data_IF_349280899318
#
_entry.id   IF_349280899318
#
_cell.length_a   1.000
_cell.length_b   1.000
_cell.length_c   1.000
_cell.angle_alpha   90.00
_cell.angle_beta   90.00
_cell.angle_gamma   90.00
#
_symmetry.space_group_name_H-M   'P 1'
#
loop_
_entity.id
_entity.type
_entity.pdbx_description
1 polymer ?
#
# COMPACT_ATOMS: atom_id res chain seq x y z
N UNK A 1 -16.87 8.38 -15.74
CA UNK A 1 -15.69 8.64 -15.20
C UNK A 1 -14.81 10.43 -15.40
N UNK A 2 -15.03 11.15 -14.12
CA UNK A 2 -14.44 12.51 -14.31
C UNK A 2 -13.21 12.49 -14.34
N UNK A 3 -12.74 13.33 -15.76
CA UNK A 3 -11.47 13.18 -16.02
C UNK A 3 -11.05 14.61 -15.21
N UNK A 4 -9.68 14.42 -14.80
CA UNK A 4 -8.39 14.98 -14.11
C UNK A 4 -8.61 16.58 -15.20
N UNK A 5 -8.59 17.73 -14.06
CA UNK A 5 -8.24 18.93 -14.85
C UNK A 5 -7.14 18.85 -15.32
N UNK A 6 -7.31 19.36 -16.52
CA UNK A 6 -6.35 19.72 -18.12
C UNK A 6 -5.06 20.26 -16.73
N UNK A 7 -4.50 20.96 -16.30
CA UNK A 7 -3.43 21.30 -15.69
C UNK A 7 -2.84 20.41 -15.27
N UNK A 8 -3.45 19.43 -14.37
CA UNK A 8 -3.06 18.12 -13.31
C UNK A 8 -2.63 16.84 -15.03
N UNK A 9 -3.61 16.66 -15.31
CA UNK A 9 -3.01 16.10 -16.49
C UNK A 9 -1.63 16.33 -17.57
N UNK A 10 -1.70 17.86 -17.66
CA UNK A 10 -0.42 18.15 -18.17
C UNK A 10 1.16 17.82 -17.64
N UNK A 11 0.78 18.26 -15.97
CA UNK A 11 1.88 18.22 -14.95
C UNK A 11 2.02 16.76 -15.35
N UNK A 12 1.21 15.74 -15.08
CA UNK A 12 1.60 14.10 -15.30
C UNK A 12 1.87 13.32 -16.66
N UNK A 13 1.71 14.34 -17.51
CA UNK A 13 2.68 14.00 -19.29
C UNK A 13 3.75 14.73 -19.02
N UNK A 14 4.43 15.72 -18.39
CA UNK A 14 5.23 16.69 -18.20
C UNK A 14 6.47 15.55 -17.97
N UNK A 15 6.09 15.43 -16.63
CA UNK A 15 7.18 14.64 -15.29
C UNK A 15 7.12 13.25 -15.16
N UNK A 16 6.02 12.33 -15.87
CA UNK A 16 6.56 10.85 -15.76
C UNK A 16 7.24 10.36 -17.16
N UNK A 17 7.63 10.92 -18.07
CA UNK A 17 8.64 10.45 -18.61
C UNK A 17 10.54 10.89 -18.11
N UNK A 18 10.19 11.50 -16.81
CA UNK A 18 11.32 12.10 -16.30
C UNK A 18 11.13 12.23 -14.98
N UNK A 19 10.15 11.07 -14.51
CA UNK A 19 10.21 11.07 -12.92
C UNK A 19 11.49 10.18 -12.19
N UNK A 20 11.92 9.38 -12.60
CA UNK A 20 13.48 9.43 -12.21
C UNK A 20 14.78 10.36 -11.65
N UNK A 21 14.40 11.43 -12.54
CA UNK A 21 15.61 12.28 -12.81
C UNK A 21 15.64 12.84 -11.66
N UNK A 22 14.12 13.61 -10.63
CA UNK A 22 14.10 14.03 -9.58
C UNK A 22 12.70 13.72 -8.69
N UNK A 23 13.06 12.48 -8.22
CA UNK A 23 11.83 11.15 -7.59
C UNK A 23 11.05 12.56 -6.63
N UNK A 24 11.83 12.80 -5.76
CA UNK A 24 11.70 13.67 -4.53
C UNK A 24 10.63 15.10 -4.96
N UNK A 25 11.55 16.02 -6.02
CA UNK A 25 10.74 16.90 -6.40
C UNK A 25 9.30 16.71 -7.10
N UNK A 26 9.04 15.35 -8.04
CA UNK A 26 8.40 15.16 -8.91
C UNK A 26 6.88 14.77 -8.03
N UNK A 27 7.61 13.68 -6.73
CA UNK A 27 6.87 13.56 -5.83
C UNK A 27 5.42 14.71 -5.19
N UNK A 28 6.38 15.76 -4.76
CA UNK A 28 6.35 16.69 -4.43
C UNK A 28 4.88 17.71 -5.25
N UNK A 29 5.46 17.53 -6.86
CA UNK A 29 4.58 18.12 -7.79
C UNK A 29 3.26 17.42 -7.36
N UNK A 30 3.15 16.41 -7.78
CA UNK A 30 1.80 15.32 -7.31
C UNK A 30 1.01 15.94 -6.58
N UNK A 31 1.91 15.52 -5.34
CA UNK A 31 1.04 16.33 -4.09
C UNK A 31 0.50 17.50 -4.26
N UNK A 32 1.16 18.51 -4.37
CA UNK A 32 0.65 20.02 -4.99
C UNK A 32 -0.82 19.77 -5.90
N UNK A 33 -0.69 19.11 -6.88
CA UNK A 33 -1.31 19.12 -7.65
C UNK A 33 -2.80 18.23 -7.31
N UNK A 34 -2.56 17.29 -6.83
CA UNK A 34 -4.22 16.65 -6.32
C UNK A 34 -4.75 17.27 -5.24
N UNK A 35 -3.70 18.09 -4.22
CA UNK A 35 -4.28 18.79 -2.83
C UNK A 35 -5.33 19.03 -2.83
N UNK A 36 -5.41 20.18 -4.00
CA UNK A 36 -7.04 20.80 -4.14
C UNK A 36 -8.34 20.30 -4.59
N UNK A 37 -8.15 18.99 -5.34
CA UNK A 37 -8.75 18.11 -5.65
C UNK A 37 -9.28 17.31 -4.45
N UNK A 38 -8.74 16.60 -3.85
CA UNK A 38 -8.55 16.29 -2.34
C UNK A 38 -9.40 16.46 -1.49
N UNK A 39 -9.18 18.28 -1.36
CA UNK A 39 -9.88 18.98 -0.58
C UNK A 39 -11.04 19.57 -0.55
N UNK A 40 -11.42 19.71 -1.97
CA UNK A 40 -12.57 19.49 -2.09
C UNK A 40 -13.59 18.53 -2.61
N UNK A 41 -13.01 17.37 -2.19
CA UNK A 41 -14.33 16.37 -2.01
C UNK A 41 -14.78 15.80 -1.25
N UNK A 42 -16.33 15.51 -1.24
CA UNK A 42 -17.16 15.54 -0.50
C UNK A 42 -17.15 14.32 0.96
N UNK A 43 -16.38 14.38 1.68
CA UNK A 43 -16.04 13.40 2.38
C UNK A 43 -17.23 12.89 3.75
N UNK A 44 -18.63 14.26 3.54
CA UNK A 44 -19.33 14.47 4.30
C UNK A 44 -20.23 12.65 5.08
N UNK A 45 -20.21 12.45 6.29
CA UNK A 45 -20.67 11.47 6.79
C UNK A 45 -20.01 10.09 7.07
N UNK A 46 -18.79 10.14 6.60
CA UNK A 46 -17.50 9.32 7.07
C UNK A 46 -17.40 10.05 8.36
N UNK A 47 -17.28 9.45 9.76
CA UNK A 47 -16.59 9.44 11.07
C UNK A 47 -14.79 8.70 10.58
N UNK A 48 -14.02 9.70 11.38
CA UNK A 48 -12.37 9.52 11.05
C UNK A 48 -12.80 9.43 13.09
N UNK A 49 -12.09 8.43 13.43
CA UNK A 49 -11.35 7.82 14.66
C UNK A 49 -9.42 8.06 14.12
N UNK A 50 -8.91 8.94 15.08
CA UNK A 50 -7.50 8.94 14.66
C UNK A 50 -6.58 8.26 16.02
N UNK A 51 -5.76 7.68 15.42
CA UNK A 51 -4.60 7.28 16.45
C UNK A 51 -4.62 6.65 17.92
N UNK A 52 -5.65 5.33 17.51
CA UNK A 52 -5.95 4.51 18.02
C UNK A 52 -4.82 3.33 17.93
N UNK A 53 -4.79 3.16 19.46
CA UNK A 53 -3.08 2.31 20.05
C UNK A 53 -3.35 0.72 19.52
N UNK A 54 -2.80 -0.12 18.63
CA UNK A 54 -2.54 -0.97 18.33
C UNK A 54 -1.50 -2.17 18.89
N UNK A 55 -0.83 -1.16 19.68
CA UNK A 55 0.49 -2.07 20.19
C UNK A 55 1.71 -0.88 20.88
N UNK A 56 2.50 -1.05 21.82
CA UNK A 56 3.01 -0.34 22.81
C UNK A 56 3.79 1.18 22.57
N UNK A 57 4.11 0.86 20.89
CA UNK A 57 4.84 1.36 20.36
C UNK A 57 4.14 3.34 19.93
N UNK A 58 4.71 4.18 20.51
CA UNK A 58 3.95 5.55 19.83
C UNK A 58 3.61 5.31 18.39
N UNK A 59 4.39 5.05 17.24
CA UNK A 59 4.09 4.50 15.98
C UNK A 59 3.25 3.51 15.50
N UNK A 60 2.63 2.29 16.78
CA UNK A 60 1.78 1.27 16.73
C UNK A 60 0.24 2.15 17.08
N UNK A 61 0.28 2.88 15.69
CA UNK A 61 -1.44 3.43 15.76
C UNK A 61 -2.45 3.59 14.50
N UNK A 62 -3.25 3.47 14.41
CA UNK A 62 -4.35 3.29 13.05
C UNK A 62 -5.38 4.08 13.21
N UNK A 63 -5.61 4.79 12.36
CA UNK A 63 -7.00 5.81 11.84
C UNK A 63 -7.88 4.81 11.22
N UNK A 64 -9.52 5.12 12.03
CA UNK A 64 -10.36 4.59 11.56
C UNK A 64 -11.10 5.07 10.53
N UNK A 65 -11.58 5.45 9.48
CA UNK A 65 -12.44 5.80 8.53
C UNK A 65 -13.75 4.99 8.26
N UNK A 66 -14.88 5.66 9.21
CA UNK A 66 -16.21 4.88 8.90
C UNK A 66 -17.02 5.12 8.42
N UNK A 67 -17.77 4.35 7.30
CA UNK A 67 -18.85 5.01 6.28
C UNK A 67 -19.66 5.15 7.28
N UNK A 68 -21.47 5.76 7.00
CA UNK A 68 -22.20 5.93 7.68
C UNK A 68 -22.89 5.04 7.54
N UNK A 69 -24.08 4.27 8.91
CA UNK A 69 -24.47 2.71 9.04
C UNK A 69 -23.91 1.74 8.86
N UNK A 70 -22.49 1.85 8.72
CA UNK A 70 -21.84 0.72 8.55
C UNK A 70 -22.01 -0.62 9.48
N UNK A 71 -22.46 -1.81 8.95
CA UNK A 71 -22.51 -3.30 9.59
C UNK A 71 -22.15 -4.32 9.26
N UNK A 72 -21.53 -5.34 9.45
CA UNK A 72 -20.17 -6.07 8.71
C UNK A 72 -19.71 -5.61 7.36
N UNK A 73 -19.38 -4.73 7.29
CA UNK A 73 -18.41 -3.92 5.75
C UNK A 73 -17.29 -4.60 5.75
N UNK A 74 -17.17 -4.74 4.44
CA UNK A 74 -15.68 -5.52 3.78
C UNK A 74 -14.66 -4.09 4.66
N UNK A 75 -13.35 -4.67 5.18
CA UNK A 75 -12.54 -3.64 5.68
C UNK A 75 -11.32 -3.72 4.75
N UNK A 76 -11.24 -2.17 4.64
CA UNK A 76 -9.19 -2.01 3.75
C UNK A 76 -8.43 -1.53 4.66
N UNK A 77 -7.51 -2.29 4.79
CA UNK A 77 -6.16 -1.68 5.53
C UNK A 77 -5.01 -1.34 4.93
N UNK A 78 -4.55 0.02 5.02
CA UNK A 78 -3.51 0.90 4.53
C UNK A 78 -2.17 0.72 5.31
N UNK A 79 -1.10 0.65 4.57
CA UNK A 79 -0.05 0.37 4.51
C UNK A 79 1.25 0.92 3.82
N UNK A 80 1.63 2.69 4.59
CA UNK A 80 2.08 3.72 4.04
C UNK A 80 3.46 3.16 3.67
N UNK A 81 3.67 3.97 2.51
CA UNK A 81 5.05 4.13 2.12
C UNK A 81 6.19 5.09 2.40
N UNK A 82 7.33 4.60 2.38
CA UNK A 82 8.52 5.87 2.86
C UNK A 82 9.86 5.18 3.05
N UNK A 83 10.05 4.46 1.85
CA UNK A 83 11.53 3.68 2.14
C UNK A 83 12.12 3.69 3.38
N UNK A 84 10.80 2.51 4.32
CA UNK A 84 11.55 1.92 5.04
C UNK A 84 11.69 3.17 6.58
N UNK A 85 12.28 4.10 6.12
CA UNK A 85 13.05 5.18 7.29
C UNK A 85 12.53 6.62 7.34
N UNK A 86 10.98 6.29 6.53
CA UNK A 86 10.51 7.86 6.89
C UNK A 86 9.08 7.53 6.30
N UNK A 87 8.38 8.29 6.26
CA UNK A 87 7.25 8.18 5.94
C UNK A 87 5.74 8.44 7.07
N UNK A 88 4.83 8.35 6.96
CA UNK A 88 3.45 8.68 7.94
C UNK A 88 1.95 8.49 6.98
N UNK A 89 1.51 7.61 8.32
CA UNK A 89 0.27 7.35 7.64
C UNK A 89 -0.85 8.37 6.85
N UNK A 90 -0.34 9.52 7.53
CA UNK A 90 -0.56 11.04 6.84
C UNK A 90 0.92 11.56 5.51
N UNK A 91 1.08 11.27 4.60
CA UNK A 91 1.88 11.77 3.40
C UNK A 91 1.81 13.68 3.56
N UNK A 92 0.58 13.63 3.28
CA UNK A 92 0.41 15.22 3.48
C UNK A 92 -1.13 15.54 4.16
N UNK A 93 -1.73 16.39 4.60
CA UNK A 93 -3.15 16.58 5.09
C UNK A 93 -4.28 15.80 4.26
N UNK A 94 -3.86 15.44 2.86
CA UNK A 94 -5.03 14.87 1.99
C UNK A 94 -4.60 13.16 1.48
N UNK A 95 -2.99 13.10 1.53
CA UNK A 95 -2.87 11.83 0.64
C UNK A 95 -2.41 10.89 1.97
N UNK A 96 -3.12 9.96 1.60
CA UNK A 96 -2.91 8.26 2.21
C UNK A 96 -4.62 8.32 2.72
N UNK A 97 -5.47 9.28 3.61
CA UNK A 97 -6.21 9.40 4.15
C UNK A 97 -7.69 9.41 2.62
N UNK A 98 -7.03 9.77 1.56
CA UNK A 98 -8.21 9.71 0.17
C UNK A 98 -8.39 8.30 0.25
N UNK A 99 -7.32 7.56 0.23
CA UNK A 99 -7.92 6.33 -0.31
C UNK A 99 -9.09 5.37 0.53
N UNK A 100 -8.81 6.21 2.02
CA UNK A 100 -9.61 5.80 2.91
C UNK A 100 -10.71 6.21 2.96
N UNK A 101 -11.15 7.58 2.52
CA UNK A 101 -11.95 7.96 2.19
C UNK A 101 -12.67 7.65 0.78
N UNK A 102 -11.98 6.66 -0.12
CA UNK A 102 -12.67 6.36 -1.31
C UNK A 102 -13.46 5.00 -0.94
N UNK A 103 -12.48 4.51 0.04
CA UNK A 103 -12.92 3.18 0.35
C UNK A 103 -14.22 2.96 1.14
N UNK A 104 -14.22 4.16 2.35
CA UNK A 104 -15.67 4.54 3.01
C UNK A 104 -16.89 4.57 2.05
N UNK A 105 -16.36 5.58 1.40
CA UNK A 105 -17.77 5.66 0.29
C UNK A 105 -18.25 5.12 -0.13
N UNK A 106 -17.23 4.01 -0.72
CA UNK A 106 -18.02 2.64 -1.26
C UNK A 106 -18.22 1.82 -0.37
N UNK A 107 -18.77 1.55 1.25
CA UNK A 107 -18.86 1.36 2.30
C UNK A 107 -18.07 0.43 2.85
N UNK A 108 -17.11 0.28 2.55
CA UNK A 108 -15.69 -0.20 3.49
C UNK A 108 -15.08 0.55 4.51
N UNK A 109 -15.04 -0.01 5.54
CA UNK A 109 -14.40 0.72 6.84
C UNK A 109 -13.11 0.47 5.99
N UNK A 110 -12.00 1.72 6.27
CA UNK A 110 -11.33 2.07 5.91
C UNK A 110 -10.17 2.11 7.21
N UNK A 111 -9.29 1.87 7.29
CA UNK A 111 -7.86 1.82 8.45
C UNK A 111 -6.43 2.02 7.91
N UNK A 112 -5.87 2.97 8.24
CA UNK A 112 -4.48 3.24 7.64
C UNK A 112 -3.82 3.39 9.00
N UNK A 113 -2.47 2.40 9.01
CA UNK A 113 -1.88 2.26 9.95
C UNK A 113 -0.61 2.92 9.99
N UNK A 114 0.08 3.41 10.98
CA UNK A 114 1.03 3.92 11.09
C UNK A 114 2.31 2.53 11.76
N UNK A 115 3.59 2.62 10.97
CA UNK A 115 4.45 1.41 11.62
C UNK A 115 5.61 1.95 12.52
N UNK A 116 6.59 1.14 12.97
CA UNK A 116 7.77 1.60 13.13
C UNK A 116 8.79 1.64 12.05
N UNK A 117 9.89 2.27 11.79
CA UNK A 117 11.03 2.69 11.31
C UNK A 117 12.02 2.01 11.35
N UNK A 118 13.31 1.85 10.16
CA UNK A 118 14.27 1.58 10.38
C UNK A 118 14.95 2.86 10.80
N UNK A 119 16.48 3.21 11.61
CA UNK A 119 16.80 1.64 12.41
C UNK A 119 15.87 1.51 13.30
N UNK A 120 15.43 2.03 13.87
CA UNK A 120 14.93 1.71 14.94
C UNK A 120 14.03 0.22 15.14
N UNK A 121 13.36 -0.02 14.09
CA UNK A 121 12.62 -1.25 13.35
C UNK A 121 13.26 -2.04 12.27
N UNK A 122 14.33 -2.89 12.00
CA UNK A 122 14.67 -3.30 11.20
C UNK A 122 13.73 -4.94 10.99
N UNK A 123 14.18 -5.60 9.89
CA UNK A 123 13.60 -6.41 8.95
C UNK A 123 13.20 -7.37 10.81
N UNK A 124 12.48 -8.10 10.08
CA UNK A 124 10.82 -7.98 9.73
C UNK A 124 10.28 -7.08 10.52
N UNK A 125 10.64 -6.32 11.43
CA UNK A 125 9.60 -4.90 12.08
C UNK A 125 8.06 -4.82 11.70
N UNK A 126 8.66 -4.07 10.12
CA UNK A 126 7.29 -3.77 9.60
C UNK A 126 6.11 -4.74 9.16
N UNK A 127 6.55 -5.76 8.89
CA UNK A 127 5.74 -6.84 8.92
C UNK A 127 5.01 -7.48 10.32
N UNK A 128 5.77 -7.46 11.32
CA UNK A 128 5.35 -7.45 12.86
C UNK A 128 4.44 -6.49 13.12
N UNK A 129 4.37 -5.40 12.81
CA UNK A 129 3.30 -4.55 12.77
C UNK A 129 2.14 -4.25 12.07
N UNK A 130 2.07 -4.91 10.94
CA UNK A 130 0.99 -5.18 10.04
C UNK A 130 0.59 -6.50 10.64
N UNK A 131 0.86 -7.72 11.10
CA UNK A 131 0.45 -8.68 12.05
C UNK A 131 -0.26 -8.27 13.18
N UNK A 132 0.07 -7.04 14.26
CA UNK A 132 -0.19 -6.98 15.56
C UNK A 132 -1.48 -5.95 15.20
N UNK A 133 -1.62 -4.88 13.92
CA UNK A 133 -2.89 -4.08 13.36
C UNK A 133 -3.77 -5.44 12.92
N UNK A 134 -3.25 -6.53 11.94
CA UNK A 134 -4.64 -7.63 11.73
C UNK A 134 -4.98 -8.06 13.48
N UNK A 135 -4.32 -8.38 14.12
CA UNK A 135 -4.69 -8.91 15.29
C UNK A 135 -5.85 -8.18 15.94
N UNK A 136 -4.87 -6.75 15.99
CA UNK A 136 -5.95 -6.12 17.05
C UNK A 136 -7.45 -5.68 16.22
N UNK A 137 -7.56 -5.86 14.59
CA UNK A 137 -8.53 -5.57 14.03
C UNK A 137 -9.63 -6.57 14.25
N UNK A 138 -9.02 -7.69 13.95
CA UNK A 138 -10.19 -9.08 14.40
C UNK A 138 -10.77 -8.99 16.17
N UNK A 139 -10.46 -7.70 17.14
CA UNK A 139 -11.16 -8.02 18.37
C UNK A 139 -11.73 -6.39 18.43
N UNK A 140 -11.67 -5.86 17.48
CA UNK A 140 -12.00 -4.30 17.58
C UNK A 140 -12.48 -3.87 16.51
N UNK A 141 -12.33 -4.27 14.65
CA UNK A 141 -13.41 -3.63 14.23
C UNK A 141 -14.86 -3.73 14.22
N UNK A 142 -15.56 -4.61 14.51
CA UNK A 142 -16.71 -5.05 14.99
C UNK A 142 -17.49 -3.62 15.33
N UNK A 143 -16.40 -3.07 16.42
CA UNK A 143 -17.31 -2.07 17.27
C UNK A 143 -17.37 -0.57 16.42
N UNK A 144 -16.28 -0.73 14.94
CA UNK A 144 -16.28 0.05 14.59
C UNK A 144 -17.56 -0.11 12.78
N UNK A 145 -18.33 -1.22 12.57
CA UNK A 145 -19.23 -1.77 11.67
C UNK A 145 -18.23 -2.67 10.46
N UNK A 146 -17.06 -3.18 11.08
CA UNK A 146 -16.30 -3.88 10.04
C UNK A 146 -16.34 -5.41 10.04
N UNK A 147 -16.35 -6.14 9.43
CA UNK A 147 -16.27 -7.62 9.59
C UNK A 147 -14.95 -8.26 9.94
N UNK A 148 -14.99 -8.34 11.03
CA UNK A 148 -13.42 -9.40 11.25
C UNK A 148 -12.67 -10.19 10.27
N UNK A 149 -13.88 -11.28 9.68
CA UNK A 149 -14.16 -11.75 8.65
C UNK A 149 -13.49 -11.96 6.85
N UNK A 150 -13.21 -10.54 7.10
CA UNK A 150 -13.39 -9.58 5.65
C UNK A 150 -12.33 -8.21 5.70
N UNK A 151 -11.04 -8.90 6.01
CA UNK A 151 -9.91 -8.22 6.09
C UNK A 151 -8.86 -8.17 5.06
N UNK A 152 -8.57 -6.81 3.91
CA UNK A 152 -7.84 -6.87 2.71
C UNK A 152 -6.88 -5.64 2.91
N UNK A 153 -5.18 -5.94 2.70
CA UNK A 153 -4.77 -5.46 2.71
C UNK A 153 -4.49 -4.69 1.83
N UNK A 154 -3.55 -3.53 1.57
CA UNK A 154 -3.06 -2.72 0.87
C UNK A 154 -1.86 -1.57 1.20
N UNK A 155 -1.01 -2.56 0.29
CA UNK A 155 0.30 -1.89 0.81
C UNK A 155 1.02 -0.70 -0.66
N UNK A 156 1.31 0.11 -0.58
CA UNK A 156 2.59 0.90 -1.54
C UNK A 156 3.99 1.16 -0.78
N UNK A 157 5.06 0.92 -2.04
CA UNK A 157 5.88 0.97 -1.99
C UNK A 157 6.76 0.41 -0.96
N UNK A 158 7.40 0.60 0.14
CA UNK A 158 7.76 -0.14 1.67
C UNK A 158 6.84 -0.77 2.12
N UNK A 159 5.72 0.22 2.68
CA UNK A 159 4.40 -0.38 2.60
C UNK A 159 3.85 -1.85 2.24
N UNK A 160 3.92 -1.55 0.80
CA UNK A 160 4.02 -2.87 0.10
C UNK A 160 5.04 -4.25 0.72
N UNK A 161 5.90 -4.02 0.68
CA UNK A 161 7.03 -5.37 1.12
C UNK A 161 7.03 -5.78 2.90
N UNK A 162 6.06 -4.72 3.80
CA UNK A 162 5.79 -5.28 4.88
C UNK A 162 4.31 -5.83 4.53
N UNK A 163 3.43 -6.05 3.78
CA UNK A 163 2.60 -6.88 3.42
C UNK A 163 2.86 -8.20 2.71
N UNK A 164 3.83 -7.99 1.85
CA UNK A 164 4.34 -9.14 1.22
C UNK A 164 4.62 -10.01 2.17
N UNK A 165 6.12 -9.43 2.94
CA UNK A 165 6.50 -10.12 4.21
C UNK A 165 5.70 -10.44 4.88
N UNK A 166 4.77 -9.75 5.44
CA UNK A 166 3.69 -10.12 6.35
C UNK A 166 2.86 -11.81 5.51
N UNK A 167 2.45 -11.59 4.06
CA UNK A 167 1.57 -12.73 3.78
C UNK A 167 2.44 -13.98 3.34
N UNK A 168 4.02 -13.76 2.64
CA UNK A 168 4.35 -14.61 1.82
C UNK A 168 5.36 -15.63 2.63
N UNK A 169 6.70 -14.56 3.53
CA UNK A 169 7.57 -14.59 4.45
C UNK A 169 7.49 -16.29 5.31
N UNK A 170 7.87 -17.00 4.38
CA UNK A 170 7.50 -18.39 5.85
C UNK A 170 8.83 -18.64 7.10
N UNK A 171 9.01 -17.94 6.99
CA UNK A 171 10.45 -17.45 8.17
C UNK A 171 9.53 -16.26 9.70
N UNK A 172 8.26 -16.42 9.33
CA UNK A 172 7.47 -15.11 10.05
C UNK A 172 6.16 -16.14 10.38
N UNK A 173 5.79 -15.93 11.31
CA UNK A 173 4.55 -16.62 12.34
C UNK A 173 3.48 -16.76 11.51
N UNK A 174 3.48 -15.51 10.59
CA UNK A 174 2.19 -14.79 10.68
C UNK A 174 1.06 -15.99 8.88
N UNK A 175 1.89 -15.83 8.08
CA UNK A 175 1.46 -16.38 6.66
C UNK A 175 0.32 -15.58 6.10
N UNK A 176 0.49 -14.41 6.52
CA UNK A 176 -1.32 -13.44 6.24
C UNK A 176 -2.37 -14.17 7.01
N UNK A 177 -2.71 -14.41 7.96
CA UNK A 177 -3.54 -14.62 8.62
C UNK A 177 -4.79 -13.21 9.17
N UNK A 178 -5.59 -14.41 9.12
CA UNK A 178 -7.04 -12.89 8.99
C UNK A 178 -7.02 -12.17 7.85
N UNK A 179 -6.03 -12.40 7.01
CA UNK A 179 -6.13 -11.56 5.16
C UNK A 179 -7.29 -12.08 4.35
N UNK A 180 -8.30 -11.77 3.83
CA UNK A 180 -9.11 -12.04 2.89
C UNK A 180 -8.31 -11.78 1.17
N UNK A 181 -7.37 -11.26 1.41
CA UNK A 181 -6.61 -10.82 -0.04
C UNK A 181 -5.69 -9.88 0.11
N UNK A 182 -4.96 -9.34 -1.01
CA UNK A 182 -3.96 -8.08 -0.35
C UNK A 182 -3.94 -8.08 -2.25
N UNK A 183 -3.50 -5.93 -2.07
CA UNK A 183 -2.92 -5.30 -3.10
C UNK A 183 -1.99 -4.78 -2.88
N UNK A 184 -0.72 -4.87 -3.64
CA UNK A 184 0.29 -4.48 -3.76
C UNK A 184 0.63 -3.68 -4.73
N UNK A 185 0.67 -2.06 -4.37
CA UNK A 185 1.22 -1.00 -5.27
C UNK A 185 2.24 -0.74 -5.38
N UNK A 186 3.03 -0.87 -6.21
CA UNK A 186 4.39 -0.25 -6.62
C UNK A 186 5.11 -0.47 -5.37
N UNK A 187 5.01 -1.72 -5.22
CA UNK A 187 5.87 -2.54 -3.30
C UNK A 187 7.20 -2.63 -4.12
N UNK A 188 8.08 -2.61 -3.39
CA UNK A 188 9.78 -3.07 -3.05
C UNK A 188 9.40 -4.34 -2.57
N UNK A 189 9.22 -5.38 -3.83
CA UNK A 189 9.37 -6.79 -3.64
C UNK A 189 10.20 -7.62 -3.44
N UNK A 190 12.16 -6.74 -3.69
CA UNK A 190 12.98 -7.32 -3.45
C UNK A 190 13.79 -6.29 -2.79
N UNK A 191 14.96 -6.83 -1.80
CA UNK A 191 16.04 -6.26 -1.25
C UNK A 191 16.92 -5.60 -2.23
N UNK A 192 17.18 -4.61 -2.22
CA UNK A 192 18.23 -4.01 -3.37
C UNK A 192 18.63 -2.82 -3.42
N UNK A 193 20.12 -2.99 -3.09
CA UNK A 193 21.24 -1.94 -3.03
C UNK A 193 22.25 -1.70 -4.24
N UNK A 194 21.64 -1.60 -5.11
CA UNK A 194 22.07 -1.03 -6.68
C UNK A 194 22.25 -0.20 -6.60
N UNK A 195 23.47 0.44 -7.54
CA UNK A 195 23.07 2.02 -7.45
C UNK A 195 22.43 3.01 -8.23
N UNK A 196 21.64 2.10 -9.33
CA UNK A 196 20.26 2.64 -9.69
C UNK A 196 19.55 2.85 -8.73
N UNK A 197 19.71 2.30 -7.47
CA UNK A 197 18.50 2.56 -6.23
C UNK A 197 18.68 3.83 -5.41
N UNK A 198 17.71 4.73 -6.06
CA UNK A 198 18.10 5.83 -4.93
C UNK A 198 17.80 6.23 -3.70
N UNK A 199 17.07 4.63 -3.04
CA UNK A 199 17.03 4.22 -1.38
C UNK A 199 17.78 3.48 -1.14
N UNK A 200 18.69 2.75 -1.70
CA UNK A 200 19.79 1.79 -1.65
C UNK A 200 19.91 1.88 0.06
N UNK A 201 20.56 2.59 0.81
CA UNK A 201 20.84 3.34 2.20
C UNK A 201 19.96 2.98 3.05
N UNK A 202 18.73 3.25 2.55
CA UNK A 202 17.21 2.93 3.63
C UNK A 202 17.03 1.46 3.33
N UNK A 203 16.92 0.85 2.26
CA UNK A 203 17.34 -0.77 2.25
C UNK A 203 18.11 -1.24 3.35
N UNK A 204 19.41 -0.73 3.05
CA UNK A 204 20.46 -1.33 4.36
C UNK A 204 20.05 -1.03 5.46
N UNK A 205 19.62 -0.22 6.30
CA UNK A 205 18.77 0.72 7.62
C UNK A 205 17.71 -0.53 7.66
N UNK A 206 16.99 -1.13 6.71
CA UNK A 206 15.89 -1.89 7.27
C UNK A 206 16.22 -3.16 6.95
N UNK A 207 17.09 -3.91 5.79
CA UNK A 207 16.89 -5.57 6.02
C UNK A 207 18.49 -5.69 6.53
N UNK A 208 19.33 -4.77 6.49
CA UNK A 208 20.77 -5.01 7.46
C UNK A 208 21.68 -4.68 6.40
N UNK A 209 23.32 -5.18 6.80
CA UNK A 209 24.08 -4.56 5.98
C UNK A 209 24.76 -6.58 4.85
N UNK A 210 23.98 -7.53 5.48
CA UNK A 210 24.41 -8.32 4.94
C UNK A 210 24.15 -8.83 4.09
N UNK A 211 24.37 -8.43 2.69
CA UNK A 211 23.76 -8.73 1.04
C UNK A 211 23.62 -9.76 1.13
N UNK A 212 24.02 -10.93 1.49
CA UNK A 212 23.72 -12.49 1.51
C UNK A 212 21.98 -12.84 2.27
N UNK A 213 21.73 -12.09 2.54
CA UNK A 213 20.06 -12.17 3.40
C UNK A 213 19.23 -11.54 2.55
N UNK A 214 19.51 -10.53 1.85
CA UNK A 214 18.80 -10.13 0.89
C UNK A 214 17.73 -11.01 -0.40
N UNK A 215 17.90 -11.80 -0.87
CA UNK A 215 16.95 -12.44 -1.17
C UNK A 215 16.23 -13.50 -0.26
N UNK A 216 17.11 -14.03 1.29
CA UNK A 216 15.44 -14.98 1.93
C UNK A 216 14.76 -13.64 2.44
N UNK A 217 15.17 -12.25 2.65
CA UNK A 217 14.47 -11.12 2.93
C UNK A 217 13.62 -10.89 2.11
N UNK A 218 13.60 -11.17 0.87
CA UNK A 218 12.95 -10.32 -0.23
C UNK A 218 11.57 -11.02 -0.46
N UNK A 219 10.44 -10.34 -0.37
CA UNK A 219 8.86 -11.11 -0.05
C UNK A 219 9.13 -12.30 -2.00
N UNK A 220 9.42 -11.65 -2.85
CA UNK A 220 9.26 -12.04 -3.99
C UNK A 220 10.06 -13.69 -4.16
N UNK A 221 11.16 -14.39 -3.16
CA UNK A 221 11.46 -15.27 -3.01
C UNK A 221 10.46 -16.23 -2.02
N UNK A 222 9.67 -15.65 -1.98
CA UNK A 222 8.71 -16.75 -0.97
C UNK A 222 7.47 -16.45 -1.41
N UNK A 223 6.97 -16.30 -3.13
CA UNK A 223 5.85 -16.27 -3.42
C UNK A 223 5.23 -17.53 -3.82
N UNK A 224 5.47 -18.76 -4.04
CA UNK A 224 5.32 -19.97 -3.53
C UNK A 224 4.69 -20.13 -2.43
N UNK A 225 4.80 -19.40 -1.05
CA UNK A 225 4.77 -20.30 0.41
C UNK A 225 2.64 -19.71 0.43
N UNK A 226 2.32 -19.13 -0.16
CA UNK A 226 1.21 -18.58 0.35
C UNK A 226 -0.24 -18.61 -0.88
N UNK A 227 -0.95 -18.86 -0.80
CA UNK A 227 -2.41 -19.29 -1.75
C UNK A 227 -2.95 -18.49 -1.27
N UNK A 228 -3.31 -16.70 -1.05
CA UNK A 228 -3.42 -15.97 -0.65
C UNK A 228 -4.07 -15.10 -2.06
N UNK A 229 -4.90 -14.69 -2.22
CA UNK A 229 -5.48 -13.86 -3.44
C UNK A 229 -4.63 -12.95 -3.42
N UNK A 230 -4.24 -12.28 -4.58
CA UNK A 230 -3.18 -10.69 -4.67
C UNK A 230 -3.46 -9.83 -5.50
N UNK A 231 -3.04 -9.01 -5.65
CA UNK A 231 -3.41 -8.07 -6.87
C UNK A 231 -1.92 -7.31 -6.82
N UNK A 232 -1.15 -7.28 -7.90
CA UNK A 232 -0.39 -6.47 -7.96
C UNK A 232 -0.59 -5.39 -9.22
N UNK A 233 -0.36 -4.10 -8.70
CA UNK A 233 -0.34 -2.87 -8.95
C UNK A 233 0.76 -2.17 -9.51
N UNK A 234 1.44 -1.87 -10.20
CA UNK A 234 2.20 -1.30 -11.19
C UNK A 234 2.18 0.46 -11.44
N UNK A 235 2.75 1.42 -11.49
CA UNK A 235 2.62 2.70 -12.46
C UNK A 235 3.06 2.41 -13.60
N UNK A 236 3.27 3.41 -14.47
CA UNK A 236 3.86 3.47 -15.99
C UNK A 236 5.10 4.27 -15.54
N UNK A 237 5.18 5.17 -14.72
CA UNK A 237 6.32 5.94 -14.36
C UNK A 237 6.81 5.46 -13.06
N UNK A 238 7.33 4.39 -12.61
CA UNK A 238 8.07 3.73 -11.31
C UNK A 238 9.51 4.56 -11.07
N UNK A 239 9.49 4.34 -9.41
CA UNK A 239 10.79 4.29 -9.11
C UNK A 239 11.45 3.36 -9.45
N UNK A 240 12.98 3.48 -9.45
CA UNK A 240 14.10 2.38 -10.08
C UNK A 240 13.40 0.73 -9.96
N UNK A 241 13.14 0.06 -10.73
CA UNK A 241 12.45 -1.14 -10.43
C UNK A 241 11.80 -1.87 -9.90
N UNK A 242 11.18 -1.30 -9.48
CA UNK A 242 9.87 -1.22 -8.91
C UNK A 242 8.81 -2.39 -9.76
N UNK A 243 8.44 -1.88 -10.88
CA UNK A 243 7.93 -2.45 -11.94
C UNK A 243 8.32 -4.02 -12.13
N UNK A 244 9.74 -3.89 -12.32
CA UNK A 244 10.59 -4.93 -12.56
C UNK A 244 10.22 -6.33 -11.58
N UNK A 245 10.12 -5.58 -10.32
CA UNK A 245 9.95 -6.38 -8.99
C UNK A 245 8.77 -6.94 -8.81
N UNK A 246 7.56 -6.15 -9.84
CA UNK A 246 5.97 -6.18 -10.01
C UNK A 246 6.03 -7.60 -10.54
N UNK A 247 6.52 -7.29 -11.79
CA UNK A 247 6.67 -8.56 -12.65
C UNK A 247 7.28 -9.86 -12.89
N UNK A 248 8.17 -9.85 -11.78
CA UNK A 248 8.94 -10.66 -11.17
C UNK A 248 8.06 -11.46 -10.28
N UNK A 249 7.37 -10.86 -9.07
CA UNK A 249 6.56 -11.55 -8.09
C UNK A 249 5.09 -11.89 -8.99
N UNK A 250 4.94 -11.64 -10.01
CA UNK A 250 3.20 -12.04 -11.33
C UNK A 250 4.00 -13.23 -11.51
N UNK A 251 5.26 -13.47 -11.94
CA UNK A 251 5.68 -14.72 -12.77
C UNK A 251 5.77 -15.76 -11.78
N UNK A 252 6.40 -15.35 -10.33
CA UNK A 252 6.62 -16.34 -9.64
C UNK A 252 5.31 -17.19 -8.92
N UNK A 253 4.81 -16.30 -8.74
CA UNK A 253 2.70 -16.58 -8.42
C UNK A 253 2.32 -17.59 -9.38
N UNK A 254 2.59 -17.31 -10.84
CA UNK A 254 2.33 -17.76 -11.81
C UNK A 254 2.58 -19.28 -11.94
N UNK A 255 3.85 -19.44 -11.59
CA UNK A 255 4.39 -21.05 -11.39
C UNK A 255 3.85 -21.53 -10.59
N UNK A 256 3.76 -21.23 -9.52
CA UNK A 256 3.38 -21.85 -8.44
C UNK A 256 2.10 -22.20 -8.46
N UNK A 257 1.25 -21.66 -8.40
CA UNK A 257 0.22 -21.29 -8.86
C UNK A 257 -0.81 -22.43 -10.27
N UNK A 258 -0.26 -22.36 -11.70
CA UNK A 258 -0.38 -22.27 -12.18
C UNK A 258 -1.42 -21.35 -13.30
N UNK A 259 -1.58 -20.09 -12.78
CA UNK A 259 -2.62 -19.56 -12.71
C UNK A 259 -2.01 -18.05 -12.50
N UNK A 260 -1.93 -17.18 -13.33
CA UNK A 260 -1.86 -15.65 -13.62
C UNK A 260 -2.02 -14.56 -12.28
N UNK A 261 -1.49 -14.27 -11.18
CA UNK A 261 -2.05 -13.17 -10.03
C UNK A 261 -2.77 -12.22 -11.15
N UNK A 262 -3.88 -11.45 -10.24
CA UNK A 262 -4.29 -10.43 -11.29
C UNK A 262 -3.35 -8.95 -11.17
N UNK A 263 -2.66 -8.68 -12.30
CA UNK A 263 -1.78 -7.60 -12.58
C UNK A 263 -2.20 -6.54 -13.17
N UNK A 264 -1.99 -4.99 -12.83
CA UNK A 264 -2.10 -3.82 -13.63
C UNK A 264 -1.05 -2.89 -13.57
N UNK A 265 -0.89 -2.34 -14.56
CA UNK A 265 0.11 -1.83 -14.79
C UNK A 265 -1.01 0.56 -15.22
N UNK A 266 -0.74 1.01 -13.99
CA UNK A 266 -1.55 2.21 -14.22
C UNK A 266 -0.77 2.70 -15.37
N UNK A 267 -1.31 3.49 -16.21
CA UNK A 267 -0.77 4.11 -17.89
C UNK A 267 -1.23 5.43 -17.48
N UNK A 268 0.03 6.15 -17.64
CA UNK A 268 -0.58 7.93 -17.17
C UNK A 268 0.21 8.25 -15.74
N UNK A 269 0.08 7.22 -14.76
CA UNK A 269 0.44 7.41 -13.25
C UNK A 269 2.03 7.43 -13.49
N UNK A 270 2.57 7.64 -12.23
CA UNK A 270 3.85 8.11 -11.66
C UNK A 270 3.89 7.24 -10.18
N UNK A 271 4.75 6.61 -9.74
CA UNK A 271 4.77 6.02 -8.20
C UNK A 271 4.37 6.78 -6.94
N UNK A 272 3.80 8.04 -7.04
CA UNK A 272 2.61 9.10 -5.94
C UNK A 272 1.50 9.06 -6.59
N UNK A 273 1.14 9.20 -7.90
CA UNK A 273 -0.04 9.20 -8.61
C UNK A 273 -1.00 8.21 -8.88
N UNK A 274 -0.38 6.96 -8.67
CA UNK A 274 -0.77 6.10 -8.31
C UNK A 274 -1.39 5.72 -7.38
N UNK A 275 -1.34 6.29 -6.05
CA UNK A 275 -2.03 6.57 -4.62
C UNK A 275 -2.97 7.54 -4.74
N UNK A 276 -2.33 8.70 -4.76
CA UNK A 276 -2.78 10.39 -5.07
C UNK A 276 -4.02 10.37 -5.60
N UNK A 277 -4.80 9.88 -7.03
CA UNK A 277 -5.60 9.78 -7.74
C UNK A 277 -7.01 9.42 -6.76
N UNK A 278 -6.55 8.33 -6.10
CA UNK A 278 -8.24 8.35 -5.27
C UNK A 278 -8.87 8.90 -4.54
N UNK A 279 -9.91 9.35 -4.86
CA UNK A 279 -11.22 10.36 -3.97
C UNK A 279 -10.99 11.58 -5.36
N UNK A 280 -10.03 11.61 -5.96
CA UNK A 280 -9.63 12.85 -7.04
C UNK A 280 -10.82 13.04 -8.23
N UNK A 281 -11.66 11.77 -8.50
CA UNK A 281 -12.61 11.78 -9.42
C UNK A 281 -12.22 10.65 -10.22
N UNK A 282 -10.54 10.33 -10.28
CA UNK A 282 -10.58 9.24 -10.79
C UNK A 282 -10.85 7.48 -9.81
N UNK A 283 -11.46 6.64 -10.63
CA UNK A 283 -11.85 5.57 -9.72
C UNK A 283 -11.84 4.52 -10.07
N UNK A 284 -11.02 4.30 -11.64
CA UNK A 284 -10.39 3.09 -12.13
C UNK A 284 -10.08 1.82 -11.49
N UNK A 285 -9.27 2.25 -10.73
CA UNK A 285 -8.16 1.44 -9.93
C UNK A 285 -9.18 0.67 -8.78
N UNK A 286 -9.93 1.61 -8.12
CA UNK A 286 -10.48 1.67 -7.19
C UNK A 286 -11.28 0.68 -6.81
N UNK A 287 -12.15 0.58 -8.56
CA UNK A 287 -13.25 -0.30 -9.09
C UNK A 287 -12.51 -1.92 -9.27
N UNK A 288 -11.51 -1.98 -9.79
CA UNK A 288 -10.67 -2.71 -9.88
C UNK A 288 -10.36 -3.48 -8.47
N UNK A 289 -10.03 -3.14 -7.59
CA UNK A 289 -9.75 -3.60 -6.43
C UNK A 289 -11.03 -3.78 -5.78
N UNK A 290 -11.97 -3.35 -5.82
CA UNK A 290 -13.73 -3.78 -5.72
C UNK A 290 -13.82 -5.26 -6.02
N UNK A 291 -13.78 -4.93 -7.30
CA UNK A 291 -14.04 -6.60 -8.02
C UNK A 291 -12.97 -7.29 -7.50
N UNK A 292 -11.59 -7.27 -7.14
CA UNK A 292 -10.60 -8.03 -6.68
C UNK A 292 -11.09 -8.83 -5.33
N UNK A 293 -11.71 -7.89 -4.66
CA UNK A 293 -12.16 -7.97 -3.19
C UNK A 293 -13.69 -8.98 -2.86
N UNK A 294 -14.33 -8.81 -3.93
CA UNK A 294 -15.62 -9.98 -4.66
C UNK A 294 -15.01 -10.94 -5.29
N UNK A 295 -14.44 -11.18 -5.90
CA UNK A 295 -13.84 -12.14 -7.05
C UNK A 295 -12.85 -13.18 -6.50
N UNK A 296 -11.93 -12.67 -5.75
CA UNK A 296 -10.31 -13.07 -5.30
C UNK A 296 -9.26 -13.35 -6.47
N UNK A 297 -9.33 -12.27 -7.73
CA UNK A 297 -9.09 -13.10 -9.17
C UNK A 297 -8.77 -11.75 -9.78
#
# INVERSE_FOLDING_TARGET
MTQLPLPTQQLMARIGPIWGTDIRGHSQMVKDAYAPLLAAADNSGISVTRDLPYGPHPRQVLDIFQPPLAQHAGVVVFVHGGAFVRGDKQASPEIYDNLMFWFAKQGYVGINIEYRLAPESTFPGGADDVARAMAWLTQNVAAHGGNPARLFLIGHSAGGTHVASYVFDPGLAYHGQYTAGAVLISARLRADVSPDNPNADAVRAYFGEDAALYDQRSPVSHAASSRLPVFIVTAEFENPLLDVYGLEMAHQLSLARRQAPRYRQMRGHNHMSVVAHFNSGEDALGREILDFFETGC
#
